data_IF_325584682726
#
_entry.id   IF_325584682726
#
_cell.length_a   1.000
_cell.length_b   1.000
_cell.length_c   1.000
_cell.angle_alpha   90.00
_cell.angle_beta   90.00
_cell.angle_gamma   90.00
#
_symmetry.space_group_name_H-M   'P 1'
#
loop_
_entity.id
_entity.type
_entity.pdbx_description
1 polymer ?
#
# COMPACT_ATOMS: atom_id res chain seq x y z
N UNK A 1 43.19 -13.14 -3.68
CA UNK A 1 43.88 -13.21 -4.54
C UNK A 1 45.74 -13.59 -4.19
N UNK A 2 45.55 -14.49 -4.78
CA UNK A 2 47.34 -15.00 -4.68
C UNK A 2 47.96 -13.64 -4.97
N UNK A 3 49.09 -13.39 -4.12
CA UNK A 3 50.57 -12.42 -4.78
C UNK A 3 51.54 -13.29 -4.91
N UNK A 4 52.17 -12.79 -6.06
CA UNK A 4 53.86 -13.25 -6.53
C UNK A 4 54.46 -12.87 -5.79
N UNK A 5 55.46 -13.77 -4.96
CA UNK A 5 56.33 -12.78 -3.41
C UNK A 5 57.35 -12.68 -4.38
N UNK A 6 57.93 -10.95 -4.40
CA UNK A 6 59.16 -10.62 -5.14
C UNK A 6 60.43 -11.40 -5.07
N UNK A 7 60.91 -11.47 -6.34
CA UNK A 7 62.28 -12.21 -6.24
C UNK A 7 63.77 -11.03 -5.45
N UNK A 8 64.57 -12.34 -5.19
CA UNK A 8 65.76 -11.93 -4.46
C UNK A 8 66.57 -11.05 -5.41
N UNK A 9 67.35 -10.37 -4.91
CA UNK A 9 67.89 -9.41 -5.54
C UNK A 9 69.13 -10.31 -6.13
N UNK A 10 69.46 -9.91 -7.52
CA UNK A 10 69.93 -11.18 -8.70
C UNK A 10 71.31 -10.60 -8.30
N UNK A 11 72.00 -11.53 -8.70
CA UNK A 11 73.31 -11.91 -8.73
C UNK A 11 74.11 -11.18 -9.65
N UNK A 12 74.69 -10.41 -10.09
CA UNK A 12 75.54 -9.70 -10.76
C UNK A 12 77.07 -9.89 -10.61
N UNK A 13 77.60 -9.56 -11.79
CA UNK A 13 79.10 -9.83 -11.82
C UNK A 13 80.18 -8.13 -11.36
N UNK A 14 79.03 -7.02 -11.38
CA UNK A 14 79.81 -5.85 -10.33
C UNK A 14 79.94 -6.01 -8.85
N UNK A 15 79.36 -6.79 -8.31
CA UNK A 15 79.24 -7.50 -7.20
C UNK A 15 79.57 -9.34 -6.83
N UNK A 16 81.10 -9.00 -7.07
CA UNK A 16 81.49 -10.59 -6.88
C UNK A 16 81.50 -11.51 -5.57
N UNK A 17 81.84 -10.46 -4.54
CA UNK A 17 81.71 -11.17 -3.12
C UNK A 17 80.42 -11.48 -2.64
N UNK A 18 79.40 -11.28 -3.51
CA UNK A 18 78.12 -11.62 -2.67
C UNK A 18 77.19 -12.18 -4.18
N UNK A 19 77.95 -12.68 -4.84
CA UNK A 19 77.49 -13.20 -6.48
C UNK A 19 77.54 -14.42 -5.82
N UNK A 20 77.59 -15.49 -5.41
CA UNK A 20 76.97 -16.89 -5.36
C UNK A 20 75.99 -17.02 -3.92
N UNK A 21 75.86 -16.34 -3.06
CA UNK A 21 74.77 -15.86 -2.11
C UNK A 21 73.63 -15.25 -2.77
N UNK A 22 73.73 -14.66 -3.64
CA UNK A 22 72.55 -14.01 -4.52
C UNK A 22 72.22 -14.86 -5.31
N UNK A 23 72.93 -16.13 -6.18
CA UNK A 23 72.90 -17.01 -6.86
C UNK A 23 72.03 -18.14 -6.45
N UNK A 24 72.09 -18.76 -5.20
CA UNK A 24 71.78 -19.59 -4.70
C UNK A 24 70.11 -19.48 -3.96
N UNK A 25 69.98 -17.95 -3.55
CA UNK A 25 69.02 -17.56 -3.17
C UNK A 25 68.11 -17.36 -4.44
N UNK A 26 68.25 -16.95 -5.08
CA UNK A 26 67.58 -16.69 -6.61
C UNK A 26 67.13 -18.01 -6.66
N UNK A 27 67.54 -19.30 -7.13
CA UNK A 27 67.48 -20.88 -7.54
C UNK A 27 66.54 -21.48 -6.60
N UNK A 28 66.71 -20.92 -5.28
CA UNK A 28 65.57 -21.28 -3.89
C UNK A 28 64.26 -20.60 -4.26
N UNK A 29 64.20 -19.18 -4.82
CA UNK A 29 63.13 -18.61 -5.28
C UNK A 29 62.33 -19.15 -6.05
N UNK A 30 62.42 -19.42 -7.35
CA UNK A 30 62.21 -19.63 -9.01
C UNK A 30 61.17 -21.35 -8.45
N UNK A 31 60.93 -22.08 -7.48
CA UNK A 31 60.27 -22.87 -7.43
C UNK A 31 59.31 -22.67 -6.76
N UNK A 32 58.87 -21.81 -5.71
CA UNK A 32 58.30 -20.95 -5.21
C UNK A 32 57.46 -19.83 -6.03
N UNK A 33 57.92 -19.07 -7.05
CA UNK A 33 57.28 -18.44 -7.72
C UNK A 33 57.02 -19.34 -8.99
N UNK A 34 57.34 -20.44 -8.91
CA UNK A 34 56.19 -21.42 -10.11
C UNK A 34 54.53 -21.71 -9.54
N UNK A 35 55.28 -22.37 -7.93
CA UNK A 35 53.60 -22.72 -7.56
C UNK A 35 52.56 -21.35 -7.53
N UNK A 36 53.19 -20.00 -7.34
CA UNK A 36 52.15 -18.78 -7.26
C UNK A 36 51.92 -18.88 -8.50
N UNK A 37 52.88 -18.81 -9.47
CA UNK A 37 52.50 -18.52 -10.84
C UNK A 37 51.44 -19.68 -10.90
N UNK A 38 51.63 -20.73 -11.09
CA UNK A 38 50.24 -22.15 -11.28
C UNK A 38 48.98 -21.44 -10.51
N UNK A 39 49.33 -21.22 -9.18
CA UNK A 39 47.81 -20.67 -8.35
C UNK A 39 47.34 -19.16 -8.98
N UNK A 40 47.95 -18.22 -9.76
CA UNK A 40 47.38 -17.25 -10.10
C UNK A 40 46.48 -17.54 -11.38
N UNK A 41 47.46 -18.76 -12.44
CA UNK A 41 46.87 -18.82 -13.21
C UNK A 41 45.16 -19.87 -12.94
N UNK A 42 45.85 -20.43 -12.15
CA UNK A 42 44.45 -21.04 -11.78
C UNK A 42 43.23 -19.96 -11.06
N UNK A 43 43.56 -19.27 -10.37
CA UNK A 43 42.52 -18.19 -9.93
C UNK A 43 41.94 -17.51 -11.07
N UNK A 44 42.91 -17.20 -12.36
CA UNK A 44 41.99 -16.27 -13.38
C UNK A 44 41.58 -17.71 -13.92
N UNK A 45 41.67 -18.19 -14.37
CA UNK A 45 40.93 -19.95 -15.47
C UNK A 45 39.22 -19.70 -14.16
N UNK A 46 39.00 -19.61 -13.24
CA UNK A 46 38.42 -19.92 -12.07
C UNK A 46 37.56 -18.30 -12.27
N UNK A 47 38.18 -17.45 -12.25
CA UNK A 47 37.57 -16.16 -12.50
C UNK A 47 36.65 -15.63 -13.73
N UNK A 48 36.98 -16.48 -14.58
CA UNK A 48 36.39 -16.45 -15.88
C UNK A 48 35.87 -17.03 -16.18
N UNK A 49 35.77 -18.12 -15.70
CA UNK A 49 34.80 -19.31 -15.44
C UNK A 49 33.26 -18.65 -14.92
N UNK A 50 33.61 -18.02 -13.44
CA UNK A 50 32.70 -17.39 -12.63
C UNK A 50 31.79 -16.47 -13.51
N UNK A 51 32.67 -15.24 -14.55
CA UNK A 51 32.08 -14.33 -14.89
C UNK A 51 31.10 -15.17 -16.15
N UNK A 52 32.23 -16.00 -16.79
CA UNK A 52 30.95 -16.43 -17.94
C UNK A 52 29.44 -17.08 -17.17
N UNK A 53 29.58 -17.40 -16.04
CA UNK A 53 28.32 -18.64 -15.25
C UNK A 53 27.21 -17.18 -15.51
N UNK A 54 27.99 -15.83 -14.18
CA UNK A 54 27.49 -14.76 -13.71
C UNK A 54 26.59 -14.03 -15.34
N UNK A 55 27.14 -14.26 -16.30
CA UNK A 55 26.79 -13.32 -17.21
C UNK A 55 25.72 -14.36 -18.04
N UNK A 56 25.76 -15.80 -18.26
CA UNK A 56 24.71 -16.12 -18.52
C UNK A 56 23.08 -16.97 -17.52
N UNK A 57 23.62 -16.63 -16.19
CA UNK A 57 22.31 -16.20 -14.87
C UNK A 57 22.02 -15.20 -15.08
N UNK A 58 22.79 -13.87 -15.45
CA UNK A 58 22.30 -12.65 -15.82
C UNK A 58 20.79 -12.74 -17.06
N UNK A 59 21.59 -13.19 -17.91
CA UNK A 59 20.81 -13.24 -19.75
C UNK A 59 19.58 -14.11 -19.24
N UNK A 60 19.53 -15.46 -18.27
CA UNK A 60 18.29 -15.96 -18.24
C UNK A 60 17.38 -15.40 -16.89
N UNK A 61 17.92 -14.55 -16.38
CA UNK A 61 16.95 -14.04 -15.33
C UNK A 61 15.62 -13.89 -15.78
N UNK A 62 14.14 -14.04 -15.54
CA UNK A 62 13.15 -14.10 -16.05
C UNK A 62 12.59 -12.58 -15.80
N UNK A 63 12.34 -11.74 -16.66
CA UNK A 63 11.89 -10.35 -16.79
C UNK A 63 10.62 -10.35 -15.96
N UNK A 64 10.49 -9.24 -15.34
CA UNK A 64 9.16 -8.87 -14.30
C UNK A 64 8.31 -7.99 -15.21
N UNK A 65 8.51 -7.42 -16.69
CA UNK A 65 7.42 -6.86 -17.16
C UNK A 65 7.22 -7.45 -18.58
N UNK A 66 6.31 -7.08 -19.12
CA UNK A 66 5.62 -7.82 -20.60
C UNK A 66 4.95 -7.02 -21.63
N UNK A 67 4.72 -7.33 -22.45
CA UNK A 67 3.54 -7.09 -22.99
C UNK A 67 2.47 -8.01 -23.77
N UNK A 68 1.32 -7.54 -24.20
CA UNK A 68 0.47 -7.81 -24.90
C UNK A 68 0.01 -6.90 -26.18
N UNK A 69 -0.23 -7.80 -26.62
CA UNK A 69 -1.22 -7.55 -28.26
C UNK A 69 -2.59 -8.08 -28.66
N UNK A 70 -2.89 -8.96 -27.15
CA UNK A 70 -4.53 -9.46 -27.32
C UNK A 70 -5.34 -8.48 -27.47
N UNK A 71 -6.22 -7.99 -27.95
CA UNK A 71 -7.37 -7.42 -28.15
C UNK A 71 -8.64 -7.49 -27.19
N UNK A 72 -8.41 -6.60 -26.02
CA UNK A 72 -9.34 -7.26 -24.87
C UNK A 72 -10.04 -5.97 -24.22
N UNK A 73 -11.63 -5.86 -24.07
CA UNK A 73 -12.11 -4.78 -23.23
C UNK A 73 -11.68 -4.64 -22.24
N UNK A 74 -11.45 -3.37 -22.02
CA UNK A 74 -11.68 -3.08 -20.17
C UNK A 74 -12.51 -3.53 -19.34
N UNK A 75 -12.35 -4.08 -18.37
CA UNK A 75 -13.22 -4.68 -17.48
C UNK A 75 -13.05 -5.15 -16.87
N UNK A 76 -13.46 -5.26 -15.33
CA UNK A 76 -13.63 -6.59 -14.12
C UNK A 76 -13.90 -7.83 -14.48
N UNK A 77 -13.28 -8.78 -13.67
CA UNK A 77 -13.68 -10.54 -13.51
C UNK A 77 -12.10 -10.66 -14.52
N UNK A 78 -12.38 -11.99 -14.79
CA UNK A 78 -11.52 -12.60 -15.64
C UNK A 78 -11.03 -12.19 -16.67
N UNK A 79 -9.99 -11.85 -17.43
CA UNK A 79 -9.16 -11.65 -18.58
C UNK A 79 -8.26 -12.05 -18.94
N UNK A 80 -8.06 -12.74 -20.48
CA UNK A 80 -7.44 -13.24 -20.93
C UNK A 80 -6.21 -12.54 -22.10
N UNK A 81 -4.84 -12.83 -22.03
CA UNK A 81 -3.94 -12.11 -22.80
C UNK A 81 -3.04 -13.32 -23.36
N UNK A 82 -2.33 -13.01 -24.06
CA UNK A 82 -1.42 -13.56 -24.71
C UNK A 82 0.16 -12.69 -24.42
N UNK A 83 1.25 -13.24 -23.63
CA UNK A 83 1.83 -12.48 -23.39
C UNK A 83 3.34 -13.28 -23.83
N UNK A 84 4.74 -12.87 -23.26
CA UNK A 84 6.26 -13.40 -22.92
C UNK A 84 6.12 -14.40 -22.58
N UNK A 85 6.58 -15.72 -23.07
CA UNK A 85 6.48 -16.83 -21.55
C UNK A 85 7.79 -16.47 -20.94
N UNK A 86 8.04 -17.63 -19.60
CA UNK A 86 9.30 -16.90 -18.68
C UNK A 86 9.68 -15.66 -17.84
N UNK A 87 8.13 -15.02 -17.20
CA UNK A 87 8.17 -14.07 -16.70
C UNK A 87 8.13 -14.21 -15.12
N UNK A 88 8.91 -13.75 -14.39
CA UNK A 88 8.28 -13.68 -12.30
C UNK A 88 7.10 -12.97 -12.46
N UNK A 89 6.36 -13.96 -12.66
CA UNK A 89 4.79 -13.65 -12.09
C UNK A 89 4.25 -14.35 -11.29
N UNK A 90 4.58 -15.54 -10.63
CA UNK A 90 4.23 -16.87 -9.38
C UNK A 90 3.43 -15.82 -8.66
N UNK A 91 1.94 -15.49 -8.40
CA UNK A 91 1.45 -14.86 -7.45
C UNK A 91 1.26 -13.55 -7.58
N UNK A 92 1.86 -13.39 -8.28
CA UNK A 92 1.64 -11.24 -8.64
C UNK A 92 0.38 -10.75 -8.92
N UNK A 93 0.11 -9.66 -8.32
CA UNK A 93 -0.62 -8.90 -9.33
C UNK A 93 0.11 -7.77 -10.17
N UNK A 94 -0.80 -7.81 -11.86
CA UNK A 94 -0.59 -6.65 -12.12
C UNK A 94 -1.44 -5.49 -12.59
N UNK A 95 -0.48 -4.83 -13.29
CA UNK A 95 -0.81 -3.49 -13.94
C UNK A 95 -1.14 -3.65 -15.23
N UNK A 96 -2.25 -3.55 -15.95
CA UNK A 96 -2.16 -3.36 -17.58
C UNK A 96 -2.72 -2.67 -17.81
N UNK A 97 -1.81 -1.70 -18.97
CA UNK A 97 -2.26 -0.45 -19.30
C UNK A 97 -1.84 -0.25 -20.33
N UNK A 98 -2.74 0.51 -20.92
CA UNK A 98 -2.70 1.24 -22.52
C UNK A 98 -1.23 1.73 -22.48
N UNK A 99 -0.31 1.27 -23.86
CA UNK A 99 1.25 1.97 -24.09
C UNK A 99 0.46 3.29 -24.48
N UNK A 100 -0.68 3.38 -25.70
CA UNK A 100 -1.03 4.76 -26.14
C UNK A 100 -1.64 5.51 -24.52
N UNK A 101 -2.35 5.36 -24.39
CA UNK A 101 -2.94 6.03 -23.33
C UNK A 101 -2.86 5.64 -21.84
N UNK A 102 -1.86 5.59 -21.16
CA UNK A 102 -1.89 5.37 -19.86
C UNK A 102 -2.70 5.08 -18.95
N UNK A 103 -3.96 5.85 -18.94
CA UNK A 103 -4.94 6.54 -18.01
C UNK A 103 -6.53 5.32 -18.16
N UNK A 104 -5.89 4.65 -18.93
CA UNK A 104 -7.02 3.19 -20.06
C UNK A 104 -6.21 1.83 -18.95
N UNK A 105 -6.21 1.70 -17.95
CA UNK A 105 -5.83 0.65 -17.51
C UNK A 105 -6.55 -0.37 -16.42
N UNK A 106 -6.28 -1.68 -16.11
CA UNK A 106 -6.87 -2.78 -15.80
C UNK A 106 -5.45 -2.93 -14.71
N UNK A 107 -6.10 -3.47 -13.49
CA UNK A 107 -5.24 -3.79 -12.01
C UNK A 107 -5.95 -5.35 -11.60
N UNK A 108 -5.25 -6.48 -11.53
CA UNK A 108 -5.80 -7.54 -11.22
C UNK A 108 -4.32 -8.44 -10.42
N UNK A 109 -4.92 -9.54 -10.05
CA UNK A 109 -4.37 -10.69 -9.57
C UNK A 109 -4.67 -12.10 -10.97
N UNK A 110 -2.99 -12.62 -11.41
CA UNK A 110 -2.57 -13.48 -11.72
C UNK A 110 -3.84 -14.62 -11.57
N UNK A 111 -4.16 -15.33 -12.32
CA UNK A 111 -5.20 -16.38 -11.76
C UNK A 111 -4.49 -17.86 -12.57
N UNK A 112 -3.95 -17.68 -13.72
CA UNK A 112 -2.81 -18.52 -14.66
C UNK A 112 -1.95 -17.72 -15.29
N UNK A 113 -1.00 -18.62 -15.50
CA UNK A 113 -0.01 -18.02 -16.22
C UNK A 113 1.14 -19.33 -16.90
N UNK A 114 0.96 -19.61 -18.09
CA UNK A 114 1.75 -20.92 -18.32
C UNK A 114 2.24 -20.67 -20.04
N UNK A 115 3.68 -21.15 -20.53
CA UNK A 115 4.21 -20.65 -21.65
C UNK A 115 3.62 -18.69 -21.64
N UNK A 116 2.92 -19.35 -22.81
CA UNK A 116 2.71 -17.25 -23.11
C UNK A 116 1.24 -16.76 -23.09
N UNK A 117 0.00 -18.11 -22.65
CA UNK A 117 -1.38 -17.44 -21.87
C UNK A 117 -1.49 -17.20 -20.81
N UNK A 118 -1.90 -15.73 -20.34
CA UNK A 118 -1.91 -15.40 -19.02
C UNK A 118 -2.97 -15.04 -18.58
N UNK A 119 -3.85 -15.29 -17.31
CA UNK A 119 -5.45 -15.22 -16.87
C UNK A 119 -5.36 -14.17 -15.93
N UNK A 120 -5.92 -13.08 -15.40
CA UNK A 120 -6.03 -11.91 -14.40
C UNK A 120 -7.21 -12.01 -14.10
N UNK A 121 -7.69 -12.07 -12.59
CA UNK A 121 -9.03 -11.48 -12.06
C UNK A 121 -8.81 -10.04 -12.28
N UNK A 122 -9.66 -9.20 -13.03
CA UNK A 122 -9.27 -7.87 -12.42
C UNK A 122 -10.03 -7.41 -11.58
N UNK A 123 -9.45 -6.88 -10.73
CA UNK A 123 -10.60 -6.06 -9.81
C UNK A 123 -10.78 -4.75 -9.48
N UNK A 124 -9.95 -3.78 -10.35
CA UNK A 124 -9.88 -2.67 -10.47
C UNK A 124 -9.60 -2.01 -11.99
N UNK A 125 -10.33 -0.93 -12.27
CA UNK A 125 -10.07 -0.78 -14.00
C UNK A 125 -10.55 1.35 -14.18
N UNK A 126 -9.72 1.52 -14.92
CA UNK A 126 -9.60 3.04 -15.54
C UNK A 126 -9.97 3.39 -16.84
N UNK A 127 -10.76 4.24 -17.42
CA UNK A 127 -10.96 3.90 -18.91
C UNK A 127 -11.97 2.80 -19.56
N UNK A 128 -12.19 3.37 -20.79
CA UNK A 128 -12.71 2.05 -21.44
C UNK A 128 -12.28 1.34 -22.55
N UNK A 129 -12.77 0.50 -23.43
CA UNK A 129 -12.23 0.44 -24.36
C UNK A 129 -11.66 -0.68 -24.58
N UNK A 130 -11.87 -1.55 -26.10
CA UNK A 130 -10.77 -2.37 -26.12
C UNK A 130 -9.86 -2.22 -27.03
N UNK A 131 -8.34 -2.56 -26.36
CA UNK A 131 -7.81 -2.32 -26.48
C UNK A 131 -6.52 -3.74 -27.32
N UNK A 132 -5.63 -3.46 -28.01
CA UNK A 132 -4.57 -4.58 -28.25
C UNK A 132 -3.27 -4.18 -28.02
N UNK A 133 -3.01 -3.39 -27.53
CA UNK A 133 -1.31 -2.62 -27.39
C UNK A 133 -0.92 -2.36 -25.86
N UNK A 134 -0.75 -3.42 -24.75
CA UNK A 134 -0.57 -3.30 -23.48
C UNK A 134 0.57 -3.28 -22.95
N UNK A 135 0.67 -3.06 -22.01
CA UNK A 135 2.26 -3.08 -21.17
C UNK A 135 1.47 -3.95 -19.78
N UNK A 136 2.31 -4.91 -19.00
CA UNK A 136 2.33 -5.55 -18.53
C UNK A 136 3.44 -5.32 -17.13
N UNK A 137 2.95 -4.82 -16.22
CA UNK A 137 3.69 -4.71 -14.85
C UNK A 137 3.61 -4.98 -13.80
N UNK A 138 4.43 -5.62 -13.03
CA UNK A 138 4.37 -6.44 -11.27
C UNK A 138 3.76 -5.55 -10.66
N UNK A 139 2.67 -5.25 -9.97
CA UNK A 139 2.61 -4.49 -8.51
C UNK A 139 2.24 -5.32 -7.72
N UNK A 140 2.51 -4.70 -6.52
CA UNK A 140 1.37 -5.36 -5.12
C UNK A 140 0.16 -5.15 -5.17
N UNK A 141 -0.37 -5.79 -3.93
CA UNK A 141 -1.96 -5.70 -3.53
C UNK A 141 -2.09 -4.47 -3.02
N UNK A 142 -3.82 -4.36 -3.51
CA UNK A 142 -3.86 -3.09 -3.09
C UNK A 142 -4.17 -3.46 -1.57
N UNK A 143 -3.66 -2.29 -0.72
CA UNK A 143 -4.32 -2.27 0.29
C UNK A 143 -5.45 -2.03 0.96
N UNK A 144 -6.29 -3.16 2.01
CA UNK A 144 -8.03 -2.73 2.15
C UNK A 144 -8.00 -1.51 2.67
N UNK A 145 -9.39 -0.12 2.33
CA UNK A 145 -9.07 0.82 3.14
C UNK A 145 -9.28 0.44 4.53
N UNK A 146 -8.76 1.40 5.74
CA UNK A 146 -8.70 1.36 7.03
C UNK A 146 -10.63 1.87 7.06
N UNK A 147 -10.90 1.71 8.14
CA UNK A 147 -12.57 2.54 8.78
C UNK A 147 -12.24 4.11 8.74
N UNK A 148 -11.14 4.78 9.33
CA UNK A 148 -11.13 5.92 9.30
C UNK A 148 -11.31 7.01 7.72
N UNK A 149 -9.72 6.49 7.00
CA UNK A 149 -10.22 6.36 5.75
C UNK A 149 -11.49 6.77 4.86
N UNK A 150 -12.36 5.20 4.98
CA UNK A 150 -13.95 5.44 4.71
C UNK A 150 -14.25 6.49 5.30
N UNK A 151 -14.47 7.17 6.49
CA UNK A 151 -15.24 8.20 6.87
C UNK A 151 -14.74 8.93 6.56
N UNK A 152 -13.22 9.92 6.42
CA UNK A 152 -13.13 10.92 5.80
C UNK A 152 -12.78 10.73 4.57
N UNK A 153 -13.14 9.79 3.74
CA UNK A 153 -13.26 9.83 2.05
C UNK A 153 -12.21 10.59 1.60
N UNK A 154 -11.11 10.60 2.20
CA UNK A 154 -9.64 11.19 1.13
C UNK A 154 -8.38 10.26 0.62
N UNK A 155 -8.63 9.28 0.68
CA UNK A 155 -7.88 8.17 -0.02
C UNK A 155 -8.20 7.93 -1.38
N UNK A 156 -7.35 7.91 -2.21
CA UNK A 156 -7.24 7.75 -3.58
C UNK A 156 -6.66 6.24 -3.86
N UNK A 157 -6.31 5.58 -2.99
CA UNK A 157 -5.31 4.52 -3.98
C UNK A 157 -5.68 3.21 -2.49
N UNK A 158 -7.03 3.22 -2.47
CA UNK A 158 -7.30 2.10 -1.34
C UNK A 158 -8.61 1.62 -1.64
N UNK A 159 -8.59 -0.03 -1.57
CA UNK A 159 -9.88 -0.75 -1.98
C UNK A 159 -10.80 -0.52 -0.94
N UNK A 160 -12.22 -0.21 -0.79
CA UNK A 160 -12.89 -0.64 0.18
C UNK A 160 -13.60 -2.24 -0.14
N UNK A 161 -13.03 -2.73 1.30
CA UNK A 161 -13.92 -4.10 1.04
C UNK A 161 -15.02 -4.27 2.04
N UNK A 162 -15.95 -5.11 1.78
CA UNK A 162 -16.87 -5.09 2.56
C UNK A 162 -16.92 -5.19 4.29
N UNK A 163 -15.52 -5.79 4.73
CA UNK A 163 -15.66 -5.59 5.73
C UNK A 163 -15.40 -4.40 6.77
N UNK A 164 -14.50 -3.96 5.81
CA UNK A 164 -13.65 -2.41 5.65
C UNK A 164 -14.83 -0.58 6.06
N UNK A 165 -15.88 -1.57 5.23
CA UNK A 165 -17.33 -0.39 5.02
C UNK A 165 -17.56 -1.05 6.16
N UNK A 166 -18.19 -2.40 6.40
CA UNK A 166 -18.71 -2.63 8.05
C UNK A 166 -18.58 -2.12 9.07
N UNK A 167 -16.81 -1.97 9.71
CA UNK A 167 -15.96 -1.23 10.24
C UNK A 167 -16.14 0.03 10.58
N UNK A 168 -16.07 1.05 9.02
CA UNK A 168 -16.66 2.23 8.93
C UNK A 168 -17.78 2.59 9.78
N UNK A 169 -18.78 1.65 9.67
CA UNK A 169 -20.27 1.88 10.76
C UNK A 169 -20.19 1.76 11.58
N UNK A 170 -19.34 1.21 12.33
CA UNK A 170 -19.27 1.39 14.04
C UNK A 170 -19.53 2.52 14.95
N UNK A 171 -19.96 2.12 15.82
CA UNK A 171 -20.44 3.58 16.70
C UNK A 171 -18.77 4.25 16.96
N UNK A 172 -18.68 5.09 16.54
CA UNK A 172 -17.31 5.94 17.39
C UNK A 172 -17.78 6.90 18.88
N UNK A 173 -16.82 6.15 20.09
CA UNK A 173 -17.54 7.64 21.11
C UNK A 173 -16.73 8.74 20.58
N UNK A 174 -17.64 9.86 20.89
CA UNK A 174 -17.24 11.17 20.74
C UNK A 174 -17.20 11.28 22.47
N UNK A 175 -16.40 12.17 23.02
CA UNK A 175 -16.07 12.55 24.27
C UNK A 175 -17.14 13.23 25.00
N UNK A 176 -17.17 13.24 25.88
CA UNK A 176 -18.56 14.27 26.75
C UNK A 176 -17.66 15.42 26.38
N UNK A 177 -17.80 16.42 26.73
CA UNK A 177 -17.32 18.06 27.24
C UNK A 177 -18.46 18.95 27.17
N UNK A 178 -18.28 19.79 27.86
CA UNK A 178 -19.21 21.13 28.25
C UNK A 178 -20.11 21.26 26.74
N UNK A 179 -18.75 21.92 25.72
CA UNK A 179 -19.09 21.99 24.09
C UNK A 179 -19.02 20.71 23.17
N UNK A 180 -19.41 19.68 23.03
CA UNK A 180 -19.27 19.06 22.14
C UNK A 180 -19.33 19.42 20.79
N UNK A 181 -18.26 19.34 19.54
CA UNK A 181 -18.37 19.72 18.23
C UNK A 181 -17.76 18.70 17.29
N UNK A 182 -18.69 18.00 16.93
CA UNK A 182 -18.17 16.77 16.23
C UNK A 182 -17.77 16.79 15.25
N UNK A 183 -16.94 16.20 14.64
CA UNK A 183 -16.31 16.31 13.25
C UNK A 183 -16.55 15.23 12.48
N UNK A 184 -17.33 15.70 11.20
CA UNK A 184 -17.81 14.37 10.03
C UNK A 184 -17.46 13.94 9.29
N UNK A 185 -16.16 14.13 9.74
CA UNK A 185 -14.78 13.53 9.03
C UNK A 185 -14.73 12.01 9.65
N UNK A 186 -14.81 12.14 11.11
CA UNK A 186 -14.81 10.99 11.71
C UNK A 186 -15.50 9.62 12.03
N UNK A 187 -16.53 10.02 11.90
CA UNK A 187 -17.62 8.87 11.93
C UNK A 187 -18.58 9.01 10.89
N UNK A 188 -19.51 8.29 11.07
CA UNK A 188 -20.65 7.68 9.87
C UNK A 188 -21.69 7.36 11.36
N UNK A 189 -21.71 6.53 12.06
CA UNK A 189 -22.31 6.73 13.74
C UNK A 189 -21.61 7.08 15.22
N UNK A 190 -22.13 7.57 15.83
CA UNK A 190 -21.30 7.69 17.09
C UNK A 190 -22.41 7.85 18.15
N UNK A 191 -21.42 7.56 19.16
CA UNK A 191 -22.63 7.42 20.42
C UNK A 191 -21.70 8.32 21.10
N UNK A 192 -22.63 9.45 22.00
CA UNK A 192 -21.87 10.29 23.20
C UNK A 192 -22.66 10.02 24.54
N UNK A 193 -21.94 9.69 25.76
CA UNK A 193 -22.78 9.87 27.04
C UNK A 193 -22.67 10.73 27.78
N UNK A 194 -23.89 11.52 27.97
CA UNK A 194 -23.46 12.81 28.81
C UNK A 194 -23.71 12.93 29.86
N UNK A 195 -22.22 13.95 30.21
CA UNK A 195 -21.72 13.75 31.76
C UNK A 195 -22.36 15.08 32.49
N UNK A 196 -23.40 15.51 31.97
CA UNK A 196 -23.69 16.90 32.50
C UNK A 196 -25.03 17.80 31.09
N UNK A 197 -25.69 18.56 31.64
CA UNK A 197 -25.76 20.30 30.67
C UNK A 197 -25.01 20.06 29.42
N UNK A 198 -24.74 19.44 28.21
CA UNK A 198 -24.03 20.07 27.36
C UNK A 198 -24.87 20.96 26.33
N UNK A 199 -23.68 21.50 25.60
CA UNK A 199 -23.81 22.02 24.49
C UNK A 199 -23.49 20.98 22.88
N UNK A 200 -24.25 20.55 21.48
CA UNK A 200 -24.01 19.79 20.66
C UNK A 200 -23.74 21.29 19.87
N UNK A 201 -22.21 21.66 19.87
CA UNK A 201 -22.08 22.47 18.70
C UNK A 201 -22.62 22.12 17.01
N UNK A 202 -22.22 23.69 16.40
CA UNK A 202 -22.02 23.24 14.75
C UNK A 202 -20.95 22.56 14.54
N UNK A 203 -21.07 20.99 14.02
CA UNK A 203 -19.61 20.58 13.75
C UNK A 203 -18.68 21.29 12.48
N UNK A 204 -17.78 20.48 12.81
CA UNK A 204 -16.33 20.59 11.66
C UNK A 204 -17.13 19.78 9.89
N UNK A 205 -17.04 20.61 9.31
CA UNK A 205 -17.93 19.85 8.06
C UNK A 205 -16.72 20.16 6.84
N UNK A 206 -16.44 18.88 6.34
CA UNK A 206 -15.53 19.53 4.75
C UNK A 206 -16.82 19.20 3.49
N UNK A 207 -15.89 19.51 2.35
CA UNK A 207 -16.89 19.34 0.98
C UNK A 207 -17.19 17.91 1.03
N UNK A 208 -16.29 16.83 1.24
CA UNK A 208 -16.27 16.03 0.88
C UNK A 208 -17.26 14.41 1.91
N UNK A 209 -17.80 15.67 3.04
CA UNK A 209 -18.62 15.54 4.39
C UNK A 209 -20.38 15.86 3.91
N UNK A 210 -20.76 16.33 2.23
CA UNK A 210 -21.72 16.74 2.22
C UNK A 210 -22.32 15.37 1.19
N UNK A 211 -23.91 15.07 2.24
CA UNK A 211 -24.45 14.00 1.60
C UNK A 211 -24.27 12.44 2.30
N UNK A 212 -22.79 12.76 3.14
CA UNK A 212 -23.17 12.08 4.52
C UNK A 212 -24.17 11.96 5.21
N UNK A 213 -24.93 10.50 5.50
CA UNK A 213 -26.34 10.52 6.39
C UNK A 213 -25.81 9.49 7.23
N UNK A 214 -26.13 9.28 8.80
CA UNK A 214 -26.04 8.74 9.92
C UNK A 214 -26.72 8.67 11.31
N UNK A 215 -26.12 8.32 11.96
CA UNK A 215 -27.22 8.39 13.54
C UNK A 215 -25.74 8.89 14.83
N UNK A 216 -26.03 9.50 15.58
CA UNK A 216 -25.91 9.92 17.46
C UNK A 216 -26.68 9.33 18.05
N UNK A 217 -26.25 8.24 18.66
CA UNK A 217 -26.93 8.18 19.23
C UNK A 217 -26.35 8.67 20.96
N UNK A 218 -27.17 9.14 21.83
CA UNK A 218 -27.03 10.09 22.79
C UNK A 218 -27.55 9.20 23.81
N UNK A 219 -26.65 9.06 25.28
CA UNK A 219 -27.03 8.55 26.03
C UNK A 219 -26.72 9.30 27.28
N UNK A 220 -27.92 9.15 28.29
CA UNK A 220 -28.21 9.71 29.88
C UNK A 220 -26.46 9.07 30.62
N UNK A 221 -26.13 9.91 31.57
CA UNK A 221 -25.62 9.09 32.56
C UNK A 221 -26.38 8.23 33.42
N UNK A 222 -25.60 7.94 34.67
CA UNK A 222 -26.33 7.08 35.66
C UNK A 222 -27.17 8.11 36.48
N UNK A 223 -27.29 9.01 36.48
CA UNK A 223 -27.66 10.43 36.69
C UNK A 223 -29.30 10.47 36.22
N UNK A 224 -29.39 11.06 35.34
CA UNK A 224 -30.14 11.40 34.41
C UNK A 224 -30.46 12.73 34.07
N UNK A 225 -31.50 12.96 33.65
CA UNK A 225 -31.87 14.55 33.86
C UNK A 225 -31.36 15.70 33.05
N UNK A 226 -29.84 15.28 32.13
CA UNK A 226 -29.19 15.83 31.43
C UNK A 226 -30.23 16.65 30.26
N UNK A 227 -29.58 17.70 30.18
CA UNK A 227 -29.96 18.77 28.49
C UNK A 227 -28.87 18.70 27.63
N UNK A 228 -29.59 18.93 26.39
CA UNK A 228 -28.60 19.04 25.64
C UNK A 228 -29.19 20.45 24.19
N UNK A 229 -28.47 21.50 24.43
CA UNK A 229 -28.61 22.37 23.54
C UNK A 229 -27.93 22.34 22.06
N UNK A 230 -28.18 22.86 20.91
CA UNK A 230 -27.87 22.57 20.04
C UNK A 230 -27.46 23.79 19.15
N UNK A 231 -26.38 24.10 18.28
CA UNK A 231 -26.32 24.55 16.89
C UNK A 231 -26.95 25.06 16.10
N UNK A 232 -27.05 25.97 15.73
CA UNK A 232 -27.87 26.53 14.27
C UNK A 232 -27.73 25.67 13.35
N UNK A 233 -26.74 25.23 13.08
CA UNK A 233 -26.82 24.34 11.75
C UNK A 233 -27.65 22.66 11.94
N UNK A 234 -28.55 22.29 13.03
CA UNK A 234 -28.88 21.41 13.52
C UNK A 234 -30.41 21.27 12.65
N UNK A 235 -31.12 21.39 11.95
CA UNK A 235 -32.48 21.56 11.47
C UNK A 235 -33.16 20.66 11.93
N UNK A 236 -34.36 20.75 13.13
CA UNK A 236 -34.64 19.67 13.50
C UNK A 236 -36.45 19.81 12.61
N UNK A 237 -36.98 18.44 13.27
CA UNK A 237 -38.89 18.93 12.29
C UNK A 237 -39.42 19.91 12.88
N UNK A 238 -40.27 20.44 12.02
CA UNK A 238 -41.02 22.17 12.67
C UNK A 238 -40.10 23.16 13.68
N UNK A 239 -38.64 22.87 13.72
CA UNK A 239 -37.59 23.87 13.90
C UNK A 239 -37.81 23.88 15.13
N UNK A 240 -38.02 22.73 16.21
CA UNK A 240 -38.34 22.28 17.59
C UNK A 240 -36.99 21.17 18.13
N UNK A 241 -35.73 21.83 18.84
CA UNK A 241 -35.18 20.91 18.97
C UNK A 241 -35.39 19.90 20.12
N UNK A 242 -34.49 18.61 19.90
CA UNK A 242 -34.69 17.50 20.42
C UNK A 242 -34.97 17.73 21.95
N UNK A 243 -35.87 17.22 23.07
CA UNK A 243 -35.90 17.06 24.22
C UNK A 243 -35.84 15.83 24.74
N UNK A 244 -34.63 15.70 25.40
CA UNK A 244 -33.76 14.13 25.57
C UNK A 244 -34.83 13.69 26.26
N UNK A 245 -34.49 12.43 26.53
CA UNK A 245 -35.35 10.97 27.82
C UNK A 245 -34.13 11.87 28.85
N UNK A 246 -35.30 11.62 30.12
CA UNK A 246 -34.09 11.89 31.70
C UNK A 246 -33.95 11.10 32.08
N UNK A 247 -34.83 9.50 32.29
CA UNK A 247 -34.24 8.61 33.00
C UNK A 247 -32.81 8.10 32.98
N UNK A 248 -32.00 8.04 34.16
CA UNK A 248 -30.69 7.77 34.07
C UNK A 248 -30.52 6.28 32.96
N UNK A 249 -29.25 6.50 32.12
CA UNK A 249 -29.01 5.39 31.26
C UNK A 249 -29.79 5.39 29.81
N UNK A 250 -31.14 6.70 29.88
CA UNK A 250 -31.98 6.81 28.60
C UNK A 250 -31.21 6.79 27.43
N UNK A 251 -31.82 6.77 26.86
CA UNK A 251 -30.89 6.31 25.15
C UNK A 251 -32.15 6.88 24.20
N UNK A 252 -31.60 7.96 23.67
CA UNK A 252 -32.19 9.01 22.01
C UNK A 252 -31.50 8.93 21.08
N UNK A 253 -31.64 9.01 19.59
CA UNK A 253 -31.36 9.25 18.85
C UNK A 253 -31.10 9.89 17.87
N UNK A 254 -30.29 10.86 17.27
CA UNK A 254 -30.49 11.76 16.13
C UNK A 254 -29.78 11.31 14.75
N UNK A 255 -30.85 10.98 14.37
CA UNK A 255 -30.28 10.92 12.24
C UNK A 255 -30.21 12.11 11.31
N UNK A 256 -29.07 11.97 11.26
CA UNK A 256 -28.54 13.05 10.18
C UNK A 256 -28.36 12.65 8.97
N UNK A 257 -29.00 13.95 8.11
CA UNK A 257 -28.58 14.21 6.54
C UNK A 257 -27.61 15.32 6.32
N UNK A 258 -26.33 15.43 5.54
CA UNK A 258 -25.87 17.00 5.71
C UNK A 258 -26.10 17.01 4.19
N UNK A 259 -26.84 18.03 4.53
CA UNK A 259 -27.24 18.77 2.92
C UNK A 259 -26.54 19.67 2.34
N UNK A 260 -25.68 20.61 3.33
CA UNK A 260 -24.65 21.36 3.46
C UNK A 260 -23.47 21.64 4.18
N UNK A 261 -22.11 22.13 4.24
CA UNK A 261 -21.85 22.54 5.28
C UNK A 261 -22.43 23.52 6.74
N UNK A 262 -23.46 23.78 6.68
CA UNK A 262 -24.02 24.84 7.08
C UNK A 262 -25.23 24.40 7.58
N UNK A 263 -25.53 23.25 7.08
CA UNK A 263 -27.58 22.47 6.68
C UNK A 263 -27.20 20.86 7.28
N UNK A 264 -27.88 20.51 8.48
CA UNK A 264 -27.84 19.43 8.70
C UNK A 264 -29.33 18.97 9.12
N UNK A 265 -30.03 18.12 8.15
CA UNK A 265 -31.28 17.74 8.34
C UNK A 265 -31.46 16.88 9.92
N UNK A 266 -32.22 17.28 10.19
CA UNK A 266 -32.73 16.08 12.04
C UNK A 266 -33.78 15.38 11.72
N UNK A 267 -33.83 14.18 12.08
CA UNK A 267 -34.96 13.45 12.57
C UNK A 267 -34.22 12.36 13.94
N UNK A 268 -35.07 12.49 14.85
CA UNK A 268 -35.39 11.82 16.45
C UNK A 268 -36.14 10.58 16.63
N UNK A 269 -35.35 9.99 17.27
CA UNK A 269 -36.13 8.67 17.96
C UNK A 269 -35.75 8.83 19.41
N UNK A 270 -36.47 9.45 20.07
CA UNK A 270 -36.92 9.02 21.92
C UNK A 270 -37.49 8.31 22.45
N UNK A 271 -36.54 7.70 23.44
CA UNK A 271 -37.18 7.27 24.72
C UNK A 271 -37.10 5.62 24.16
N UNK A 272 -35.63 5.08 23.33
CA UNK A 272 -35.91 3.61 23.15
C UNK A 272 -34.95 3.05 24.33
N UNK A 273 -35.95 2.01 24.81
CA UNK A 273 -35.78 0.81 25.72
C UNK A 273 -34.52 -0.15 24.90
#
# INVERSE_FOLDING_TARGET
MTTITALPTPPTRADPTNFPDRADALMLALPTMVTETNAVAAEVNANAAAAIQAAASAAAAPGTNGTSASSVAIGTGAKAFVTQAGKAWLNQYLLISDTVTPTNWMYGQITGYAGTALTVNVLATSGAGTIASWNISTVGPFLPATAAEIRAGTASNVMITPAALIAALADVVIADAATITPVFSTFINATITLGGNRTLANPTIAAADVGKSGRIKLVQDATGSRTLAFGSNWLFDGGVDLVLSIAAGAVDYIYYDIESITRIIVSTKKGVA
#
